data_IF_625891765233
#
_entry.id   IF_625891765233
#
_cell.length_a   1.000
_cell.length_b   1.000
_cell.length_c   1.000
_cell.angle_alpha   90.00
_cell.angle_beta   90.00
_cell.angle_gamma   90.00
#
_symmetry.space_group_name_H-M   'P 1'
#
loop_
_entity.id
_entity.type
_entity.pdbx_description
1 polymer ?
#
# COMPACT_ATOMS: atom_id res chain seq x y z
N UNK A 1 -12.73 15.22 -9.34
CA UNK A 1 -13.63 14.10 -10.06
C UNK A 1 -13.93 13.25 -8.79
N UNK A 2 -15.03 12.99 -8.68
CA UNK A 2 -15.84 11.86 -7.56
C UNK A 2 -15.87 10.50 -8.61
N UNK A 3 -14.67 9.82 -8.26
CA UNK A 3 -14.62 8.75 -9.29
C UNK A 3 -15.36 7.72 -8.87
N UNK A 4 -16.20 7.75 -7.87
CA UNK A 4 -17.33 6.79 -7.32
C UNK A 4 -18.88 7.03 -8.10
N UNK A 5 -19.00 8.46 -8.70
CA UNK A 5 -20.18 8.98 -9.65
C UNK A 5 -19.46 8.58 -10.98
N UNK A 6 -20.31 7.46 -11.24
CA UNK A 6 -20.11 7.17 -12.83
C UNK A 6 -20.33 8.06 -13.76
N UNK A 7 -21.42 9.24 -13.67
CA UNK A 7 -21.78 10.29 -14.71
C UNK A 7 -20.55 11.51 -14.64
N UNK A 8 -20.30 11.60 -13.59
CA UNK A 8 -19.11 12.59 -13.43
C UNK A 8 -17.81 11.84 -13.76
N UNK A 9 -17.74 10.60 -13.99
CA UNK A 9 -16.24 10.06 -14.37
C UNK A 9 -16.46 10.59 -15.98
N UNK A 10 -17.20 9.92 -16.49
CA UNK A 10 -17.84 9.86 -18.10
C UNK A 10 -17.76 11.36 -18.50
N UNK A 11 -18.37 12.22 -17.89
CA UNK A 11 -18.27 13.38 -18.05
C UNK A 11 -17.07 13.97 -18.29
N UNK A 12 -16.32 14.15 -16.81
CA UNK A 12 -14.98 14.18 -17.26
C UNK A 12 -14.02 13.81 -18.17
N UNK A 13 -13.81 12.68 -18.38
CA UNK A 13 -13.15 12.02 -19.37
C UNK A 13 -13.11 12.35 -21.14
N UNK A 14 -14.75 12.35 -20.92
CA UNK A 14 -15.88 12.88 -22.88
C UNK A 14 -14.93 14.45 -22.75
N UNK A 15 -15.07 15.44 -21.61
CA UNK A 15 -15.16 16.78 -22.06
C UNK A 15 -13.49 16.95 -22.19
N UNK A 16 -12.44 16.35 -21.31
CA UNK A 16 -11.01 16.18 -21.50
C UNK A 16 -10.38 15.61 -22.45
N UNK A 17 -10.95 14.98 -22.67
CA UNK A 17 -10.04 13.62 -23.24
C UNK A 17 -8.25 12.80 -23.37
N UNK A 18 -8.29 12.70 -22.46
CA UNK A 18 -6.87 12.62 -22.10
C UNK A 18 -5.97 11.56 -22.55
N UNK A 19 -5.11 12.02 -23.09
CA UNK A 19 -3.74 10.75 -23.52
C UNK A 19 -3.50 9.89 -22.52
N UNK A 20 -3.61 10.34 -21.33
CA UNK A 20 -3.01 9.75 -20.25
C UNK A 20 -3.92 9.77 -18.88
N UNK A 21 -4.68 8.43 -18.62
CA UNK A 21 -5.33 8.51 -17.07
C UNK A 21 -4.70 7.75 -16.41
N UNK A 22 -4.11 8.55 -14.89
CA UNK A 22 -3.67 7.59 -14.22
C UNK A 22 -4.21 7.75 -12.82
N UNK A 23 -5.11 6.52 -12.35
CA UNK A 23 -6.13 6.42 -11.19
C UNK A 23 -4.93 6.18 -10.09
N UNK A 24 -4.90 6.67 -9.26
CA UNK A 24 -4.60 6.65 -7.92
C UNK A 24 -5.85 6.66 -6.66
N UNK A 25 -6.66 7.09 -6.96
CA UNK A 25 -7.67 7.46 -6.27
C UNK A 25 -8.01 5.71 -5.56
N UNK A 26 -8.47 5.34 -4.24
CA UNK A 26 -8.88 4.43 -3.64
C UNK A 26 -9.07 4.61 -2.18
N UNK A 27 -9.43 3.79 -1.41
CA UNK A 27 -10.34 3.50 -0.29
C UNK A 27 -8.96 2.61 0.11
N UNK A 28 -7.49 3.31 0.85
CA UNK A 28 -6.23 2.55 0.84
C UNK A 28 -5.71 1.89 1.90
N UNK A 29 -6.61 2.43 3.37
CA UNK A 29 -6.39 1.86 4.77
C UNK A 29 -7.15 0.36 4.60
N UNK A 30 -6.42 -0.54 4.74
CA UNK A 30 -6.69 -2.02 4.69
C UNK A 30 -7.41 -2.50 6.00
N UNK A 31 -7.49 -1.59 7.50
CA UNK A 31 -8.10 -2.01 8.13
C UNK A 31 -9.55 -1.72 8.30
N UNK A 32 -9.55 -0.43 7.63
CA UNK A 32 -10.87 0.17 7.54
C UNK A 32 -11.67 -0.72 6.47
N UNK A 33 -11.41 -1.95 5.60
CA UNK A 33 -12.06 -2.24 4.79
C UNK A 33 -12.67 -3.55 5.57
N UNK A 34 -12.49 -3.61 6.81
CA UNK A 34 -13.76 -4.78 7.53
C UNK A 34 -15.35 -3.71 7.74
N UNK A 35 -14.87 -2.52 8.18
CA UNK A 35 -16.11 -1.82 8.67
C UNK A 35 -16.99 -0.78 8.09
N UNK A 36 -16.43 -1.10 5.83
CA UNK A 36 -17.13 -0.41 5.26
C UNK A 36 -16.38 -1.11 4.27
N UNK A 37 -16.97 -2.30 3.74
CA UNK A 37 -16.65 -3.44 2.58
C UNK A 37 -17.27 -2.67 1.38
N UNK A 38 -18.31 -2.69 1.59
CA UNK A 38 -19.19 -1.94 0.33
C UNK A 38 -18.75 -0.42 -0.31
N UNK A 39 -17.86 0.54 0.39
CA UNK A 39 -17.09 1.48 0.40
C UNK A 39 -15.90 1.39 -0.60
N UNK A 40 -15.24 0.54 -0.45
CA UNK A 40 -13.95 0.03 -0.31
C UNK A 40 -14.36 -0.90 -2.05
N UNK A 41 -15.29 -1.38 -2.20
CA UNK A 41 -15.67 -1.98 -3.52
C UNK A 41 -15.81 -0.82 -4.71
N UNK A 42 -16.82 0.07 -4.07
CA UNK A 42 -17.49 1.12 -4.84
C UNK A 42 -16.04 1.68 -5.61
N UNK A 43 -15.13 2.24 -4.78
CA UNK A 43 -14.09 2.86 -4.55
C UNK A 43 -13.13 2.54 -5.54
N UNK A 44 -12.61 1.09 -4.97
CA UNK A 44 -11.34 0.66 -5.54
C UNK A 44 -11.63 -0.23 -6.68
N UNK A 45 -12.77 -1.04 -6.99
CA UNK A 45 -13.29 -1.63 -7.84
C UNK A 45 -14.27 -1.13 -9.22
N UNK A 46 -15.34 -0.56 -9.06
CA UNK A 46 -16.69 -0.14 -9.59
C UNK A 46 -16.27 0.93 -10.65
N UNK A 47 -15.41 2.02 -9.73
CA UNK A 47 -14.57 3.09 -10.47
C UNK A 47 -13.79 3.08 -11.48
N UNK A 48 -13.07 2.07 -11.40
CA UNK A 48 -12.09 1.44 -12.48
C UNK A 48 -13.28 0.78 -13.74
N UNK A 49 -14.30 0.00 -13.08
CA UNK A 49 -15.28 0.03 -14.39
C UNK A 49 -15.68 1.25 -15.65
N UNK A 50 -16.21 2.13 -14.42
CA UNK A 50 -16.74 3.59 -14.67
C UNK A 50 -15.65 3.92 -15.46
N UNK A 51 -14.50 3.95 -15.18
CA UNK A 51 -13.13 4.79 -16.07
C UNK A 51 -12.87 4.08 -16.81
N UNK A 52 -12.76 2.52 -17.16
CA UNK A 52 -12.75 1.87 -18.38
C UNK A 52 -13.72 1.92 -19.25
N UNK A 53 -14.99 1.86 -18.74
CA UNK A 53 -16.59 2.14 -19.94
C UNK A 53 -16.19 3.60 -20.61
N UNK A 54 -15.71 4.70 -19.62
CA UNK A 54 -15.96 6.01 -20.23
C UNK A 54 -14.26 6.00 -21.42
N UNK A 55 -13.19 5.75 -21.11
CA UNK A 55 -12.34 5.38 -21.76
C UNK A 55 -12.59 4.58 -23.48
N UNK A 56 -12.83 3.64 -22.90
CA UNK A 56 -13.82 2.51 -23.97
C UNK A 56 -14.31 3.25 -25.43
N UNK A 57 -15.43 4.74 -24.62
CA UNK A 57 -16.71 4.86 -25.20
C UNK A 57 -15.86 6.27 -25.80
N UNK A 58 -15.14 7.23 -25.39
CA UNK A 58 -14.89 8.54 -25.41
C UNK A 58 -13.14 8.55 -26.30
N UNK A 59 -11.99 8.18 -25.33
CA UNK A 59 -10.83 7.57 -26.03
C UNK A 59 -10.30 7.18 -25.69
N UNK A 60 -10.45 5.88 -26.70
CA UNK A 60 -9.64 4.44 -26.82
C UNK A 60 -8.29 4.38 -26.62
N UNK A 61 -7.86 5.59 -27.48
CA UNK A 61 -6.15 5.80 -27.54
C UNK A 61 -5.65 6.30 -26.20
N UNK A 62 -6.68 6.42 -25.38
CA UNK A 62 -5.87 6.92 -23.97
C UNK A 62 -4.94 5.61 -23.08
N UNK A 63 -3.92 5.90 -23.05
CA UNK A 63 -2.62 4.67 -21.89
C UNK A 63 -3.55 4.93 -20.36
N UNK A 64 -4.10 4.29 -19.88
CA UNK A 64 -5.09 3.84 -18.62
C UNK A 64 -4.10 3.49 -17.67
N UNK A 65 -3.37 3.57 -16.61
CA UNK A 65 -3.23 2.98 -15.25
C UNK A 65 -4.31 2.83 -13.99
N UNK A 66 -3.94 2.31 -13.27
CA UNK A 66 -4.52 1.70 -12.30
C UNK A 66 -3.57 1.41 -10.82
N UNK A 67 -3.91 1.90 -9.90
CA UNK A 67 -2.94 1.95 -9.15
C UNK A 67 -3.33 0.12 -8.46
N UNK A 68 -2.80 -0.91 -8.38
CA UNK A 68 -2.80 -1.85 -7.75
C UNK A 68 -2.38 -2.14 -6.12
N UNK A 69 -2.16 -3.43 -5.69
CA UNK A 69 -1.85 -3.41 -4.39
C UNK A 69 -1.09 -4.85 -4.21
N UNK A 70 0.08 -5.11 -3.09
CA UNK A 70 0.65 -6.62 -3.39
C UNK A 70 -0.48 -7.17 -2.28
N UNK A 71 -1.18 -6.65 -1.46
CA UNK A 71 -2.65 -6.81 -0.98
C UNK A 71 -3.41 -8.19 -2.31
N UNK A 72 -3.29 -7.78 -3.32
CA UNK A 72 -3.92 -8.37 -3.93
C UNK A 72 -3.62 -10.61 -3.50
N UNK A 73 -2.10 -10.66 -3.55
CA UNK A 73 -1.65 -11.70 -3.17
C UNK A 73 -2.24 -12.44 -2.02
N UNK A 74 -2.27 -11.71 -0.74
CA UNK A 74 -2.95 -12.42 0.29
C UNK A 74 -2.23 -13.32 0.75
N UNK A 75 -3.00 -14.29 1.01
CA UNK A 75 -2.59 -15.63 1.29
C UNK A 75 -1.47 -16.18 0.73
N UNK A 76 -0.38 -15.97 0.71
CA UNK A 76 0.98 -16.05 0.09
C UNK A 76 1.35 -18.00 -0.17
N UNK A 77 1.60 -18.46 -1.41
CA UNK A 77 1.82 -19.76 -1.26
C UNK A 77 3.28 -20.08 -1.40
N UNK A 78 4.48 -18.76 -2.20
CA UNK A 78 5.40 -18.87 -2.56
C UNK A 78 5.97 -17.47 -2.69
N UNK A 79 7.16 -17.16 -2.03
CA UNK A 79 7.76 -16.10 -1.87
C UNK A 79 9.82 -16.23 -2.50
N UNK A 80 9.90 -14.45 -2.93
CA UNK A 80 8.77 -13.49 -3.34
C UNK A 80 7.79 -13.77 -4.03
N UNK A 81 6.91 -12.66 -4.13
CA UNK A 81 5.75 -12.94 -4.86
C UNK A 81 6.04 -12.11 -6.18
N UNK A 82 6.19 -12.48 -7.29
CA UNK A 82 6.04 -12.61 -8.73
C UNK A 82 4.72 -12.27 -9.44
N UNK A 83 4.66 -11.58 -10.87
CA UNK A 83 3.47 -11.31 -11.73
C UNK A 83 2.60 -13.01 -11.96
N UNK A 84 3.39 -13.82 -11.89
CA UNK A 84 2.93 -15.22 -11.80
C UNK A 84 2.27 -15.86 -10.70
N UNK A 85 2.04 -15.04 -9.71
CA UNK A 85 1.75 -15.88 -8.11
C UNK A 85 -0.24 -15.51 -8.25
N UNK A 86 -0.85 -16.58 -7.75
CA UNK A 86 -2.01 -16.85 -7.66
C UNK A 86 -2.28 -15.39 -6.93
N UNK A 87 -3.26 -14.70 -6.99
CA UNK A 87 -4.33 -13.41 -6.45
C UNK A 87 -5.00 -14.66 -5.38
N UNK A 88 -4.84 -14.41 -3.77
CA UNK A 88 -5.74 -14.95 -3.10
C UNK A 88 -5.87 -13.87 -1.85
N UNK A 89 -6.29 -12.59 -2.31
CA UNK A 89 -6.71 -11.50 -1.06
C UNK A 89 -7.47 -12.28 0.40
N UNK A 90 -6.79 -11.54 1.26
CA UNK A 90 -7.44 -11.69 2.75
C UNK A 90 -8.65 -10.79 3.48
N UNK A 91 -8.36 -10.04 2.48
CA UNK A 91 -9.78 -8.76 3.21
C UNK A 91 -10.34 -8.16 1.92
N UNK A 92 -11.14 -7.16 1.95
CA UNK A 92 -12.32 -6.55 1.45
C UNK A 92 -11.56 -5.66 0.39
N UNK A 93 -10.49 -5.01 1.18
CA UNK A 93 -9.55 -4.07 0.16
C UNK A 93 -8.63 -4.78 -0.92
N UNK A 94 -8.20 -6.31 -0.73
CA UNK A 94 -7.26 -7.08 -1.43
C UNK A 94 -8.68 -7.40 -2.44
N UNK A 95 -9.75 -7.71 -1.55
CA UNK A 95 -10.36 -8.34 -2.59
C UNK A 95 -11.07 -7.26 -4.16
N UNK A 96 -11.07 -6.37 -3.93
CA UNK A 96 -11.21 -4.92 -3.93
C UNK A 96 -10.35 -4.63 -5.47
N UNK A 97 -9.39 -4.83 -4.36
CA UNK A 97 -8.00 -4.54 -5.73
C UNK A 97 -7.72 -5.90 -6.88
N UNK A 98 -7.93 -7.14 -6.68
CA UNK A 98 -8.21 -8.02 -7.15
C UNK A 98 -9.03 -8.37 -8.28
N UNK A 99 -10.21 -7.88 -7.89
CA UNK A 99 -11.07 -7.70 -8.88
C UNK A 99 -11.08 -6.74 -9.94
N UNK A 100 -10.43 -5.13 -9.40
CA UNK A 100 -10.33 -4.46 -10.17
C UNK A 100 -9.42 -4.78 -11.72
N UNK A 101 -7.98 -5.14 -11.31
CA UNK A 101 -6.98 -6.20 -11.69
C UNK A 101 -7.79 -6.97 -13.09
N UNK A 102 -8.89 -8.18 -12.74
CA UNK A 102 -9.14 -8.86 -13.57
C UNK A 102 -10.23 -7.61 -14.49
N UNK A 103 -10.80 -6.58 -14.22
CA UNK A 103 -11.64 -5.47 -15.27
C UNK A 103 -10.16 -5.15 -15.85
N UNK A 104 -9.17 -4.29 -15.53
CA UNK A 104 -8.27 -4.47 -16.63
C UNK A 104 -7.72 -5.18 -17.33
N UNK A 105 -7.13 -6.29 -17.09
CA UNK A 105 -6.77 -7.23 -17.82
C UNK A 105 -7.82 -7.37 -19.04
N UNK A 106 -9.12 -7.65 -18.72
CA UNK A 106 -10.49 -7.73 -19.42
C UNK A 106 -10.41 -7.00 -20.35
N UNK A 107 -10.49 -5.96 -20.02
CA UNK A 107 -10.65 -4.66 -21.02
C UNK A 107 -9.67 -4.33 -21.88
N UNK A 108 -8.16 -4.87 -21.83
CA UNK A 108 -6.95 -4.39 -22.57
C UNK A 108 -7.07 -5.50 -23.29
N UNK A 109 -7.38 -7.12 -23.20
CA UNK A 109 -7.62 -8.30 -24.15
C UNK A 109 -8.62 -8.04 -24.75
N UNK A 110 -10.19 -7.65 -24.45
CA UNK A 110 -10.94 -7.73 -25.11
C UNK A 110 -11.21 -6.19 -26.01
N UNK A 111 -10.81 -5.45 -26.08
CA UNK A 111 -11.28 -3.77 -26.43
C UNK A 111 -10.22 -3.17 -26.94
N UNK A 112 -8.73 -3.88 -27.52
CA UNK A 112 -7.75 -2.81 -27.78
C UNK A 112 -7.64 -1.93 -26.65
N UNK A 113 -8.00 -1.85 -25.84
CA UNK A 113 -7.33 -0.46 -24.61
C UNK A 113 -5.91 -0.73 -23.69
N UNK A 114 -5.10 0.64 -24.03
CA UNK A 114 -4.22 0.36 -23.21
C UNK A 114 -4.13 0.74 -21.80
N UNK A 115 -4.36 -0.68 -21.29
CA UNK A 115 -4.64 -0.56 -19.58
C UNK A 115 -3.87 -1.15 -18.89
N UNK A 116 -2.81 -1.06 -18.04
CA UNK A 116 -2.45 -1.73 -16.88
C UNK A 116 -2.52 -1.32 -15.45
N UNK A 117 -1.91 -2.35 -15.31
CA UNK A 117 -1.92 -2.08 -13.33
C UNK A 117 -0.77 -2.81 -12.49
N UNK A 118 -0.21 -2.26 -11.79
CA UNK A 118 0.98 -2.68 -10.97
C UNK A 118 0.61 -3.24 -9.93
N UNK A 119 1.26 -4.45 -9.50
CA UNK A 119 1.28 -4.41 -8.01
C UNK A 119 2.70 -3.87 -7.15
N UNK A 120 1.66 -3.07 -6.58
CA UNK A 120 2.73 -1.93 -5.74
C UNK A 120 2.77 -2.07 -4.41
N UNK A 121 4.10 -2.57 -3.79
CA UNK A 121 4.24 -3.15 -2.53
C UNK A 121 4.24 -1.44 -1.64
N UNK A 122 4.54 -1.50 -0.36
CA UNK A 122 4.89 -0.69 0.14
C UNK A 122 5.43 0.57 -0.38
N UNK A 123 5.25 1.98 -0.45
CA UNK A 123 5.81 2.77 -0.82
C UNK A 123 5.78 3.76 -0.24
N UNK A 124 6.55 4.56 0.31
CA UNK A 124 6.88 5.57 1.43
C UNK A 124 7.42 6.28 0.83
N UNK A 125 6.90 7.91 2.01
CA UNK A 125 7.01 9.07 1.74
C UNK A 125 6.69 10.28 2.43
N UNK A 126 7.55 11.31 2.92
CA UNK A 126 7.24 12.41 3.92
C UNK A 126 5.65 12.72 3.98
N UNK A 127 4.42 12.60 2.44
CA UNK A 127 3.24 12.88 2.97
C UNK A 127 2.51 11.53 3.45
N UNK A 128 3.28 10.45 3.23
CA UNK A 128 2.44 9.44 4.11
C UNK A 128 1.26 9.24 4.89
N UNK A 129 0.19 8.68 5.00
CA UNK A 129 -0.91 9.44 5.99
C UNK A 129 -0.40 8.47 7.01
N UNK A 130 -1.57 9.45 8.26
CA UNK A 130 -0.91 9.30 9.47
C UNK A 130 -2.03 7.88 9.89
N UNK A 131 -2.94 6.95 9.91
CA UNK A 131 -3.22 5.92 9.90
C UNK A 131 -1.71 4.60 9.54
N UNK A 132 -1.31 5.14 8.16
CA UNK A 132 0.09 4.04 7.77
C UNK A 132 0.89 3.86 8.89
N UNK A 133 1.30 2.46 9.44
CA UNK A 133 2.15 2.09 10.46
C UNK A 133 3.67 2.93 10.30
N UNK A 134 4.00 3.23 9.55
CA UNK A 134 5.62 3.85 8.91
C UNK A 134 5.31 5.41 9.61
N UNK A 135 4.28 6.28 8.99
CA UNK A 135 3.95 7.54 10.12
C UNK A 135 3.53 7.24 11.13
N UNK A 136 2.54 6.56 11.43
CA UNK A 136 2.16 6.40 12.57
C UNK A 136 3.46 6.57 13.28
N UNK A 137 4.37 5.58 13.51
CA UNK A 137 5.62 5.26 14.32
C UNK A 137 6.67 6.52 14.48
N UNK A 138 6.98 7.72 12.94
CA UNK A 138 7.58 8.69 12.93
C UNK A 138 7.05 9.45 13.74
N UNK A 139 6.01 9.90 13.61
CA UNK A 139 5.11 10.98 14.07
C UNK A 139 4.77 10.83 15.65
N UNK A 140 4.57 9.43 16.09
CA UNK A 140 4.50 8.94 17.78
C UNK A 140 6.40 8.85 18.05
N UNK A 141 7.11 8.80 17.51
CA UNK A 141 8.01 8.70 18.16
C UNK A 141 8.89 10.10 18.00
N UNK A 142 8.56 11.45 17.19
CA UNK A 142 8.42 12.56 17.52
C UNK A 142 8.33 13.46 18.66
N UNK A 143 7.00 12.65 18.57
CA UNK A 143 6.34 13.30 20.03
C UNK A 143 7.04 12.86 21.28
N UNK A 144 7.17 11.56 21.70
CA UNK A 144 7.85 10.77 22.69
C UNK A 144 8.95 11.41 22.93
N UNK A 145 9.61 12.07 21.64
CA UNK A 145 11.50 12.45 22.02
C UNK A 145 10.89 13.77 22.58
N UNK A 146 9.67 14.69 22.25
CA UNK A 146 9.31 16.10 23.26
C UNK A 146 8.74 15.75 24.03
N UNK A 147 8.48 14.70 24.41
CA UNK A 147 7.98 14.71 25.82
C UNK A 147 9.15 14.21 26.83
N UNK A 148 9.60 13.52 26.54
CA UNK A 148 11.24 12.92 27.28
C UNK A 148 12.00 14.15 27.72
N UNK A 149 12.57 15.32 26.25
CA UNK A 149 13.13 16.59 26.17
C UNK A 149 12.70 17.33 27.53
N UNK A 150 11.33 17.68 27.26
CA UNK A 150 10.92 18.16 28.14
C UNK A 150 10.43 17.80 29.86
N UNK A 151 10.56 16.69 30.45
CA UNK A 151 10.65 16.35 31.57
C UNK A 151 9.19 15.25 31.60
N UNK A 152 8.46 15.35 31.21
CA UNK A 152 6.89 14.63 30.62
C UNK A 152 7.53 13.45 30.90
N UNK A 153 6.00 12.59 31.55
CA UNK A 153 6.19 11.19 31.53
C UNK A 153 5.43 10.31 29.97
N UNK A 154 6.21 10.03 29.47
CA UNK A 154 6.10 9.45 27.76
C UNK A 154 4.94 8.57 27.80
N UNK A 155 4.29 9.31 26.58
CA UNK A 155 2.88 7.90 26.56
C UNK A 155 3.77 7.18 25.06
N UNK A 156 3.49 6.21 25.64
CA UNK A 156 4.19 5.17 24.81
C UNK A 156 3.35 5.08 23.59
N UNK A 157 3.91 4.68 22.02
CA UNK A 157 3.65 4.12 20.71
C UNK A 157 2.63 3.14 20.95
N UNK A 158 1.30 2.65 20.99
CA UNK A 158 0.85 1.43 20.36
C UNK A 158 0.91 1.00 18.56
N UNK A 159 0.91 -0.90 18.93
CA UNK A 159 1.06 -1.21 17.26
C UNK A 159 0.48 -2.69 18.26
N UNK A 160 0.11 -2.72 17.02
CA UNK A 160 -0.09 -4.56 16.69
C UNK A 160 1.06 -5.40 16.51
N UNK A 161 1.08 -6.60 15.46
CA UNK A 161 1.67 -7.20 15.08
C UNK A 161 3.11 -6.65 14.87
N UNK A 162 3.97 -6.74 15.14
CA UNK A 162 5.65 -6.11 15.61
C UNK A 162 6.53 -6.64 15.07
N UNK A 163 6.17 -8.09 14.49
CA UNK A 163 6.90 -9.41 13.63
C UNK A 163 6.80 -9.22 12.47
N UNK A 164 5.31 -8.84 11.64
CA UNK A 164 5.54 -8.90 10.43
C UNK A 164 6.10 -8.51 9.26
N UNK A 165 6.42 -9.03 8.28
CA UNK A 165 7.61 -8.39 7.27
C UNK A 165 6.81 -7.71 6.26
N UNK A 166 7.59 -6.36 5.88
CA UNK A 166 7.03 -6.02 4.22
C UNK A 166 8.21 -5.22 3.92
N UNK A 167 7.69 -4.92 2.63
CA UNK A 167 8.96 -4.56 1.69
C UNK A 167 8.75 -2.98 1.26
N UNK A 168 9.29 -2.18 1.66
CA UNK A 168 9.18 -0.80 1.58
C UNK A 168 9.81 -0.12 0.72
N UNK A 169 10.13 0.51 -0.23
CA UNK A 169 10.13 1.23 -1.12
C UNK A 169 9.72 3.02 -0.94
N UNK A 170 11.06 3.99 -1.63
CA UNK A 170 10.29 4.93 -1.33
C UNK A 170 9.35 4.96 -3.44
N UNK A 171 8.33 6.33 -2.73
CA UNK A 171 7.52 6.75 -3.55
C UNK A 171 7.89 7.14 -4.67
N UNK A 172 8.73 7.85 -4.67
CA UNK A 172 9.34 8.69 -6.02
C UNK A 172 9.67 7.49 -6.97
N UNK A 173 10.53 6.11 -6.68
CA UNK A 173 10.75 5.27 -7.37
C UNK A 173 9.52 4.32 -8.26
N UNK A 174 8.78 4.25 -7.16
CA UNK A 174 7.26 3.92 -7.69
C UNK A 174 6.51 4.47 -8.62
N UNK A 175 6.89 6.37 -8.64
CA UNK A 175 6.13 6.75 -9.67
C UNK A 175 7.11 6.85 -11.39
N UNK A 176 8.09 6.38 -10.86
CA UNK A 176 8.99 5.89 -11.93
C UNK A 176 8.79 4.99 -12.61
N UNK A 177 8.37 3.93 -11.79
CA UNK A 177 7.86 2.61 -12.67
C UNK A 177 6.91 2.72 -13.21
N UNK A 178 5.66 3.34 -12.89
CA UNK A 178 4.28 4.15 -12.92
C UNK A 178 4.60 4.51 -14.47
N UNK A 179 5.23 5.34 -14.77
CA UNK A 179 5.70 6.29 -15.77
C UNK A 179 6.15 5.00 -16.85
N UNK A 180 7.21 4.32 -16.33
CA UNK A 180 7.28 3.47 -17.55
C UNK A 180 6.73 2.56 -17.90
N UNK A 181 5.80 1.66 -16.88
CA UNK A 181 4.65 1.19 -17.55
C UNK A 181 3.49 1.91 -18.28
N UNK A 182 3.13 2.53 -18.33
CA UNK A 182 2.48 3.36 -19.34
C UNK A 182 3.21 4.22 -20.47
N UNK A 183 4.42 3.73 -20.44
CA UNK A 183 5.01 4.04 -21.86
C UNK A 183 5.67 3.66 -22.61
N UNK A 184 5.26 1.62 -22.04
CA UNK A 184 5.79 0.40 -22.64
C UNK A 184 5.20 0.43 -24.34
N UNK A 185 5.85 -0.73 -25.22
CA UNK A 185 5.02 -1.04 -26.33
C UNK A 185 3.54 -0.77 -26.41
N UNK A 186 2.56 -0.12 -27.35
CA UNK A 186 1.10 -0.48 -27.24
C UNK A 186 0.85 -1.59 -27.53
N UNK A 187 1.27 -2.54 -28.56
CA UNK A 187 0.75 -4.01 -28.83
C UNK A 187 0.46 -4.95 -27.50
N UNK A 188 1.68 -4.29 -26.67
CA UNK A 188 2.12 -5.45 -25.34
C UNK A 188 1.94 -4.88 -24.00
N UNK A 189 1.05 -4.30 -23.82
CA UNK A 189 1.10 -3.54 -22.48
C UNK A 189 1.25 -4.98 -21.57
N UNK A 190 2.37 -4.77 -20.30
CA UNK A 190 2.42 -5.68 -19.47
C UNK A 190 2.06 -5.03 -17.72
N UNK A 191 1.39 -5.88 -17.06
CA UNK A 191 1.87 -5.25 -15.51
C UNK A 191 3.08 -5.43 -15.18
N UNK A 192 3.64 -4.96 -13.83
CA UNK A 192 4.44 -5.30 -12.61
C UNK A 192 4.69 -5.00 -11.67
N UNK A 193 5.33 -6.48 -10.83
CA UNK A 193 5.65 -5.86 -9.59
C UNK A 193 6.76 -4.90 -9.16
N UNK A 194 6.15 -3.85 -8.32
CA UNK A 194 7.61 -2.85 -7.91
C UNK A 194 7.34 -3.09 -6.66
N UNK A 195 8.36 -3.13 -6.20
CA UNK A 195 9.34 -3.84 -4.76
C UNK A 195 10.82 -3.24 -4.72
N UNK A 196 11.10 -3.33 -2.69
CA UNK A 196 12.71 -3.24 -2.84
C UNK A 196 13.59 -4.81 -3.41
N UNK A 197 12.54 -5.51 -3.18
CA UNK A 197 13.18 -7.10 -3.19
C UNK A 197 13.51 -7.19 -1.86
N UNK A 198 13.87 -6.51 -1.10
CA UNK A 198 13.92 -6.46 0.23
C UNK A 198 12.83 -6.51 1.50
N UNK A 199 12.62 -6.73 2.48
CA UNK A 199 11.71 -6.85 3.72
C UNK A 199 12.15 -6.81 5.00
N UNK A 200 11.40 -6.22 5.90
CA UNK A 200 11.90 -5.52 6.85
C UNK A 200 10.97 -5.76 7.78
N UNK A 201 11.07 -5.97 9.14
CA UNK A 201 9.45 -6.49 10.38
C UNK A 201 9.44 -5.00 10.95
N UNK A 202 8.30 -4.74 11.61
CA UNK A 202 7.83 -3.22 11.84
C UNK A 202 8.72 -2.99 13.18
N UNK A 203 8.88 -4.29 14.16
CA UNK A 203 9.78 -4.33 15.09
C UNK A 203 11.31 -3.16 14.95
N UNK A 204 11.51 -3.94 13.35
CA UNK A 204 13.06 -3.36 12.78
C UNK A 204 13.27 -1.70 12.68
N UNK A 205 11.95 -1.40 12.06
CA UNK A 205 11.73 0.25 11.88
C UNK A 205 10.86 1.20 12.92
N UNK A 206 11.14 0.16 14.20
CA UNK A 206 10.54 0.93 15.47
C UNK A 206 12.39 0.93 16.04
N UNK A 207 12.63 0.47 15.90
CA UNK A 207 14.10 0.45 16.90
C UNK A 207 15.06 1.07 15.84
N UNK A 208 14.88 1.28 14.58
CA UNK A 208 15.58 2.45 13.57
C UNK A 208 15.06 3.94 13.92
N UNK A 209 13.78 3.66 13.73
CA UNK A 209 12.85 5.15 13.95
C UNK A 209 13.39 6.01 15.62
N UNK A 210 13.43 4.98 16.51
CA UNK A 210 13.92 5.28 18.00
C UNK A 210 15.13 5.75 18.09
N UNK A 211 16.49 5.14 17.03
CA UNK A 211 17.70 4.79 17.11
C UNK A 211 18.26 6.48 16.49
N UNK A 212 17.26 7.16 15.64
CA UNK A 212 17.73 7.81 14.40
C UNK A 212 17.77 9.13 15.39
N UNK A 213 16.70 9.27 16.74
CA UNK A 213 16.27 10.20 17.56
C UNK A 213 16.65 10.63 18.21
N UNK A 214 18.16 9.85 18.83
CA UNK A 214 18.94 9.31 19.79
C UNK A 214 18.65 8.37 20.60
N UNK A 215 17.61 7.86 20.94
CA UNK A 215 17.15 6.34 21.78
C UNK A 215 17.86 5.44 20.88
N UNK A 216 19.76 5.37 21.69
CA UNK A 216 20.55 4.35 20.91
C UNK A 216 19.71 2.84 21.46
N UNK A 217 19.64 1.89 20.43
CA UNK A 217 19.43 0.93 20.50
C UNK A 217 20.31 -0.17 22.10
N UNK A 218 21.77 0.62 22.01
CA UNK A 218 22.43 -0.44 22.99
C UNK A 218 21.68 -0.06 24.56
N UNK A 219 21.15 1.03 24.55
CA UNK A 219 20.15 1.57 25.49
C UNK A 219 18.82 1.21 26.07
N UNK A 220 18.48 0.42 24.58
CA UNK A 220 16.82 0.22 25.00
C UNK A 220 16.61 -1.17 24.87
N UNK A 221 15.74 -1.36 25.38
CA UNK A 221 15.22 -3.42 25.82
C UNK A 221 14.02 -3.63 25.64
N UNK A 222 14.22 -4.67 24.81
CA UNK A 222 12.75 -5.12 24.80
C UNK A 222 12.26 -6.35 26.08
N UNK A 223 10.82 -6.11 26.83
CA UNK A 223 10.82 -6.94 27.36
C UNK A 223 9.37 -7.50 27.25
N UNK A 224 9.31 -8.43 28.07
CA UNK A 224 7.68 -9.20 27.64
C UNK A 224 7.72 -10.13 26.19
N UNK A 225 6.86 -10.89 25.81
CA UNK A 225 6.50 -11.84 24.62
C UNK A 225 5.10 -11.06 23.82
N UNK A 226 5.02 -11.37 22.41
CA UNK A 226 3.58 -11.04 22.15
C UNK A 226 2.77 -10.27 22.79
N UNK A 227 1.69 -10.12 23.48
CA UNK A 227 1.24 -9.62 23.67
C UNK A 227 1.45 -8.25 24.66
N UNK A 228 2.50 -8.74 25.26
CA UNK A 228 3.30 -8.05 26.60
C UNK A 228 3.84 -7.29 26.58
N UNK A 229 4.41 -7.54 25.44
CA UNK A 229 6.33 -6.75 24.84
C UNK A 229 5.61 -5.69 24.66
N UNK A 230 7.00 -4.83 25.58
CA UNK A 230 7.36 -3.28 25.19
C UNK A 230 8.56 -3.18 25.29
N UNK A 231 9.01 -2.07 24.33
CA UNK A 231 10.38 -1.02 24.07
C UNK A 231 10.65 -0.32 25.12
N UNK A 232 11.36 -0.20 25.83
CA UNK A 232 11.67 0.26 26.74
C UNK A 232 13.01 1.19 26.65
N UNK A 233 13.43 2.23 27.05
CA UNK A 233 14.32 3.08 27.23
C UNK A 233 14.87 3.92 29.11
N UNK A 234 15.98 3.18 29.50
CA UNK A 234 15.60 2.92 31.12
C UNK A 234 14.61 2.56 31.74
N UNK A 235 14.12 3.74 32.50
CA UNK A 235 12.83 2.81 32.98
C UNK A 235 11.41 3.46 32.24
N UNK A 236 11.61 4.18 30.83
CA UNK A 236 10.27 4.52 30.30
C UNK A 236 10.09 3.80 28.71
N UNK A 237 9.00 3.52 28.91
CA UNK A 237 7.96 2.71 28.00
C UNK A 237 7.99 3.80 26.97
N UNK A 238 8.68 3.26 25.76
CA UNK A 238 8.55 3.78 24.37
C UNK A 238 6.92 3.42 23.16
N UNK A 239 7.40 1.76 23.47
CA UNK A 239 6.67 1.28 22.43
C UNK A 239 5.59 0.57 23.40
N UNK A 240 4.79 -0.04 23.08
CA UNK A 240 3.79 -1.39 24.10
C UNK A 240 2.92 -2.28 22.71
N UNK A 241 2.39 -3.13 22.72
CA UNK A 241 1.98 -3.92 21.55
C UNK A 241 0.48 -3.93 22.33
N UNK A 242 -0.68 -4.05 21.53
CA UNK A 242 -2.06 -3.88 22.06
C UNK A 242 -2.78 -4.31 21.18
N UNK A 243 -3.76 -5.27 21.48
CA UNK A 243 -4.72 -6.37 20.73
C UNK A 243 -5.66 -5.67 19.73
N UNK A 244 -5.59 -4.45 20.17
CA UNK A 244 -6.77 -3.66 19.13
C UNK A 244 -6.46 -3.05 18.09
N UNK A 245 -4.98 -2.80 17.67
CA UNK A 245 -4.57 -2.76 16.49
C UNK A 245 -3.74 -3.82 15.76
N UNK A 246 -4.47 -5.63 16.37
CA UNK A 246 -4.25 -6.60 15.39
C UNK A 246 -5.70 -6.39 14.47
N UNK A 247 -5.21 -7.03 12.92
CA UNK A 247 -6.00 -7.39 12.19
C UNK A 247 -7.22 -8.57 12.53
N UNK A 248 -8.27 -8.75 11.87
CA UNK A 248 -8.91 -10.36 11.87
C UNK A 248 -8.15 -11.23 10.87
N UNK A 249 -7.46 -10.41 9.97
CA UNK A 249 -6.84 -11.27 8.67
C UNK A 249 -5.31 -10.52 8.27
N UNK A 250 -4.19 -10.88 9.44
CA UNK A 250 -3.08 -10.38 9.12
C UNK A 250 -2.40 -11.28 7.99
N UNK A 251 -1.71 -10.57 6.61
CA UNK A 251 -0.60 -11.17 5.78
C UNK A 251 0.51 -10.83 6.45
N UNK A 252 1.21 -12.11 7.06
CA UNK A 252 2.51 -12.35 7.74
C UNK A 252 3.82 -11.66 6.84
N UNK A 253 3.43 -11.69 5.44
CA UNK A 253 5.00 -11.54 4.85
C UNK A 253 4.28 -10.90 3.45
N UNK A 254 4.78 -9.76 3.21
CA UNK A 254 4.63 -9.06 1.63
C UNK A 254 6.12 -8.72 1.59
N UNK A 255 6.34 -9.86 0.25
CA UNK A 255 7.77 -9.53 -0.48
C UNK A 255 7.93 -9.35 -1.90
N UNK A 256 8.26 -8.86 -2.45
CA UNK A 256 8.14 -8.98 -3.97
C UNK A 256 9.26 -9.22 -4.69
N UNK A 257 9.07 -9.45 -5.71
CA UNK A 257 10.00 -9.98 -7.12
C UNK A 257 10.01 -8.84 -8.14
N UNK A 258 10.52 -7.58 -7.86
CA UNK A 258 10.93 -7.15 -9.03
C UNK A 258 11.32 -7.21 -10.15
N UNK A 259 12.21 -8.66 -10.39
CA UNK A 259 13.02 -8.69 -11.06
C UNK A 259 12.86 -8.57 -12.88
N UNK A 260 11.60 -8.57 -13.14
CA UNK A 260 10.60 -8.41 -14.78
C UNK A 260 10.93 -6.82 -14.77
N UNK A 261 10.56 -6.16 -13.74
CA UNK A 261 10.69 -4.48 -13.56
C UNK A 261 11.87 -3.67 -14.00
N UNK A 262 12.83 -4.50 -13.79
CA UNK A 262 14.28 -4.44 -13.54
C UNK A 262 14.98 -4.86 -14.92
N UNK A 263 14.40 -5.26 -15.27
CA UNK A 263 15.00 -5.70 -17.16
C UNK A 263 14.28 -4.78 -18.27
#
# INVERSE_FOLDING_TARGET
>A
LDVSDPQNTEKVISEHKPDYFINFAANSFVGSSWDMPFNHMQTNCMSVLHQLEAIRRHVPHCRYYNAGSSEEFGDVIESPQSENHPLRPRSPYGASKASARHLVKVYRDSYDIYAVQGWLFNHEGVRRGEEFVTRKITKNVARILKEYESGQTTTPLQLGNIDSKRDWSDAEDFVKGVWLMLNQDRENPKDYVLSSNETHTIREFVVEAFNFVGFHRTQCKWKGKGMEEKYFHGPDCLMEVNENFYRPAEVDLLWGDSTKARE
#
